data_IF_537077362708
#
_entry.id   IF_537077362708
#
_cell.length_a   1.000
_cell.length_b   1.000
_cell.length_c   1.000
_cell.angle_alpha   90.00
_cell.angle_beta   90.00
_cell.angle_gamma   90.00
#
_symmetry.space_group_name_H-M   'P 1'
#
loop_
_entity.id
_entity.type
_entity.pdbx_description
1 polymer ?
#
# COMPACT_ATOMS: atom_id res chain seq x y z
N UNK A 1 2.44 -1.00 -4.98
CA UNK A 1 3.12 -2.39 -4.47
C UNK A 1 2.82 -2.59 -3.35
N UNK A 2 3.04 -4.00 -2.98
CA UNK A 2 2.69 -4.64 -1.92
C UNK A 2 3.68 -5.33 -1.54
N UNK A 3 4.12 -5.51 -0.84
CA UNK A 3 5.45 -6.35 0.64
C UNK A 3 4.98 -6.41 1.37
N UNK A 4 5.59 -7.81 2.22
CA UNK A 4 5.94 -8.02 3.20
C UNK A 4 7.11 -7.78 4.02
N UNK A 5 6.85 -7.85 4.93
CA UNK A 5 7.76 -6.84 6.22
C UNK A 5 8.57 -7.83 7.09
N UNK A 6 9.39 -7.43 7.96
CA UNK A 6 10.20 -8.04 8.78
C UNK A 6 9.16 -8.15 10.35
N UNK A 7 8.21 -7.19 10.25
CA UNK A 7 7.06 -6.99 11.52
C UNK A 7 6.21 -8.22 11.18
N UNK A 8 6.04 -9.17 10.22
CA UNK A 8 5.48 -10.17 9.92
C UNK A 8 3.94 -9.55 9.41
N UNK A 9 3.68 -8.20 8.96
CA UNK A 9 2.57 -8.00 8.41
C UNK A 9 3.31 -7.44 6.84
N UNK A 10 1.99 -7.50 5.81
CA UNK A 10 1.66 -6.85 4.87
C UNK A 10 1.48 -5.55 4.94
N UNK A 11 1.96 -4.72 3.99
CA UNK A 11 2.01 -3.01 3.64
C UNK A 11 1.89 -3.13 2.40
N UNK A 12 1.61 -1.58 1.27
CA UNK A 12 1.76 -1.28 0.23
C UNK A 12 2.05 0.32 0.41
N UNK A 13 2.87 0.54 -0.56
CA UNK A 13 3.33 1.62 -0.63
C UNK A 13 2.79 2.26 -2.54
N UNK A 14 1.79 3.14 -2.80
CA UNK A 14 2.58 4.27 -4.03
C UNK A 14 3.15 4.45 -4.38
N UNK A 15 3.98 4.95 -5.73
CA UNK A 15 4.89 5.42 -6.03
C UNK A 15 4.48 5.97 -7.14
N UNK A 16 4.96 7.02 -7.06
CA UNK A 16 4.22 8.79 -7.81
C UNK A 16 5.21 8.22 -9.39
N UNK A 17 4.71 8.72 -10.53
CA UNK A 17 6.07 8.96 -11.59
C UNK A 17 7.14 10.32 -11.79
N UNK A 18 6.83 11.10 -10.47
CA UNK A 18 8.29 11.80 -9.92
C UNK A 18 9.06 10.65 -9.04
N UNK A 19 8.77 9.69 -8.52
CA UNK A 19 9.29 8.95 -7.13
C UNK A 19 8.73 9.27 -6.04
N UNK A 20 7.79 9.86 -6.08
CA UNK A 20 6.85 10.52 -4.47
C UNK A 20 6.40 8.87 -4.12
N UNK A 21 6.64 8.87 -2.88
CA UNK A 21 6.19 7.47 -2.12
C UNK A 21 4.98 8.04 -1.25
N UNK A 22 4.10 7.06 -1.44
CA UNK A 22 2.68 7.64 -0.67
C UNK A 22 2.26 6.10 -0.14
N UNK A 23 1.42 6.01 0.88
CA UNK A 23 1.29 4.67 1.75
C UNK A 23 0.56 5.09 2.96
N UNK A 24 -0.23 4.43 3.76
CA UNK A 24 -0.23 4.41 5.41
C UNK A 24 0.69 3.62 5.90
N UNK A 25 0.69 3.72 7.23
CA UNK A 25 1.78 2.62 8.16
C UNK A 25 0.80 2.43 8.93
N UNK A 26 -0.08 0.95 8.00
CA UNK A 26 -1.17 0.29 8.72
C UNK A 26 -0.71 -1.04 8.75
N UNK A 27 -1.03 -2.08 9.30
CA UNK A 27 -0.95 -3.59 9.68
C UNK A 27 -1.66 -4.32 8.66
N UNK A 28 -1.77 -5.07 7.72
CA UNK A 28 -2.58 -5.49 6.90
C UNK A 28 -2.21 -7.07 6.94
N UNK A 29 -3.19 -8.15 7.07
CA UNK A 29 -2.90 -9.30 7.32
C UNK A 29 -2.91 -9.85 6.43
N UNK A 30 -3.52 -10.17 5.68
CA UNK A 30 -3.10 -10.79 4.23
C UNK A 30 -2.74 -9.53 2.72
N UNK A 31 -1.94 -9.99 1.76
CA UNK A 31 -1.38 -9.45 0.62
C UNK A 31 -3.10 -8.05 -0.13
N UNK A 32 -3.81 -9.33 -0.24
CA UNK A 32 -5.40 -8.79 -0.63
C UNK A 32 -5.60 -7.77 -0.28
N UNK A 33 -5.49 -7.88 1.15
CA UNK A 33 -6.17 -6.69 1.86
C UNK A 33 -5.42 -5.38 1.51
N UNK A 34 -3.71 -5.34 1.80
CA UNK A 34 -2.75 -4.13 1.75
C UNK A 34 -3.16 -3.92 0.03
N UNK A 35 -3.36 -4.71 -1.13
CA UNK A 35 -3.62 -4.40 -2.55
C UNK A 35 -4.73 -3.27 -2.58
N UNK A 36 -5.97 -3.95 -1.94
CA UNK A 36 -7.55 -3.49 -2.10
C UNK A 36 -7.37 -1.97 -1.37
N UNK A 37 -6.74 -1.95 -0.39
CA UNK A 37 -7.15 -0.75 -0.09
C UNK A 37 -5.90 0.65 -0.80
N UNK A 38 -4.95 0.02 -1.58
CA UNK A 38 -3.97 0.56 -2.16
C UNK A 38 -4.89 1.26 -3.30
N UNK A 39 -5.24 0.19 -3.73
CA UNK A 39 -6.14 0.55 -4.76
C UNK A 39 -7.40 1.21 -4.94
N UNK A 40 -7.88 1.69 -3.92
CA UNK A 40 -8.71 2.72 -3.22
C UNK A 40 -8.39 3.88 -3.73
N UNK A 41 -7.56 3.97 -2.73
CA UNK A 41 -6.45 5.24 -2.66
C UNK A 41 -6.06 6.12 -4.10
N UNK A 42 -5.89 5.07 -4.72
CA UNK A 42 -5.63 5.62 -6.46
C UNK A 42 -7.01 6.04 -6.91
N UNK A 43 -8.24 5.37 -6.30
CA UNK A 43 -9.22 5.82 -7.11
C UNK A 43 -10.13 7.32 -6.27
N UNK A 44 -9.81 7.77 -5.25
CA UNK A 44 -9.98 8.60 -4.03
C UNK A 44 -9.02 9.95 -4.48
N UNK A 45 -7.84 9.74 -5.10
CA UNK A 45 -7.11 10.61 -5.75
C UNK A 45 -7.68 11.52 -7.32
N UNK A 46 -8.97 11.31 -7.18
CA UNK A 46 -9.79 12.47 -8.11
C UNK A 46 -10.03 13.67 -8.26
#
# INVERSE_FOLDING_TARGET
MVFYTPGHCWEFRIISRTGGIFGEQKIYYTAEAALRIGLEWLRDER
#
